data_IF_888010822722
#
_entry.id   IF_888010822722
#
_cell.length_a   1.000
_cell.length_b   1.000
_cell.length_c   1.000
_cell.angle_alpha   90.00
_cell.angle_beta   90.00
_cell.angle_gamma   90.00
#
_symmetry.space_group_name_H-M   'P 1'
#
loop_
_entity.id
_entity.type
_entity.pdbx_description
1 polymer ?
#
# COMPACT_ATOMS: atom_id res chain seq x y z
N UNK A 1 -23.77 -21.14 -14.74
CA UNK A 1 -22.13 -21.03 -14.35
C UNK A 1 -22.25 -20.90 -13.15
N UNK A 2 -21.63 -21.52 -12.06
CA UNK A 2 -21.34 -21.21 -10.99
C UNK A 2 -20.02 -20.49 -11.05
N UNK A 3 -19.56 -19.31 -9.75
CA UNK A 3 -18.63 -18.80 -9.95
C UNK A 3 -17.51 -18.86 -9.57
N UNK A 4 -16.37 -19.49 -10.58
CA UNK A 4 -15.22 -19.55 -10.26
C UNK A 4 -14.73 -19.38 -8.98
N UNK A 5 -13.45 -20.34 -8.44
CA UNK A 5 -12.97 -19.90 -7.09
C UNK A 5 -12.00 -18.38 -7.09
N UNK A 6 -11.36 -18.13 -8.42
CA UNK A 6 -11.12 -16.93 -8.80
C UNK A 6 -12.24 -15.62 -8.36
N UNK A 7 -13.18 -16.03 -8.83
CA UNK A 7 -14.31 -14.81 -8.56
C UNK A 7 -14.86 -14.58 -6.72
N UNK A 8 -14.89 -16.04 -6.54
CA UNK A 8 -15.32 -16.12 -5.32
C UNK A 8 -14.26 -15.10 -4.36
N UNK A 9 -12.98 -15.46 -4.15
CA UNK A 9 -11.62 -14.88 -3.90
C UNK A 9 -11.61 -13.58 -3.41
N UNK A 10 -11.92 -12.72 -5.16
CA UNK A 10 -12.66 -11.32 -5.29
C UNK A 10 -13.59 -11.21 -4.67
N UNK A 11 -14.46 -11.42 -4.38
CA UNK A 11 -15.59 -11.29 -3.71
C UNK A 11 -15.33 -10.85 -1.92
N UNK A 12 -14.87 -12.31 -1.41
CA UNK A 12 -14.06 -12.35 -0.13
C UNK A 12 -13.33 -11.02 0.47
N UNK A 13 -12.32 -11.01 -0.83
CA UNK A 13 -11.33 -9.37 -0.45
C UNK A 13 -12.03 -8.03 -0.58
N UNK A 14 -12.77 -7.89 -1.02
CA UNK A 14 -13.97 -6.66 -1.43
C UNK A 14 -14.47 -6.59 -0.12
N UNK A 15 -15.30 -7.75 0.54
CA UNK A 15 -15.83 -7.51 1.59
C UNK A 15 -15.02 -7.21 3.11
N UNK A 16 -13.80 -8.05 2.85
CA UNK A 16 -12.72 -7.48 4.12
C UNK A 16 -12.23 -6.27 3.94
N UNK A 17 -12.03 -5.86 2.50
CA UNK A 17 -11.69 -4.41 2.26
C UNK A 17 -12.92 -3.28 2.85
N UNK A 18 -13.99 -3.71 2.65
CA UNK A 18 -15.03 -2.61 2.75
C UNK A 18 -15.60 -2.84 4.76
N UNK A 19 -15.15 -3.97 5.47
CA UNK A 19 -15.13 -3.89 6.54
C UNK A 19 -14.17 -2.95 7.06
N UNK A 20 -12.66 -3.05 6.74
CA UNK A 20 -11.32 -2.45 7.00
C UNK A 20 -12.02 -0.71 6.89
N UNK A 21 -12.40 -0.43 5.41
CA UNK A 21 -12.69 0.82 5.22
C UNK A 21 -14.06 1.57 5.94
N UNK A 22 -14.38 0.90 6.75
CA UNK A 22 -15.63 1.24 8.12
C UNK A 22 -14.45 1.76 9.03
N UNK A 23 -13.53 1.44 9.47
CA UNK A 23 -12.62 1.64 10.33
C UNK A 23 -11.47 2.63 9.77
N UNK A 24 -11.13 2.88 8.79
CA UNK A 24 -10.21 3.20 8.42
C UNK A 24 -9.95 4.38 7.44
N UNK A 25 -9.80 5.70 7.96
CA UNK A 25 -10.12 7.17 7.10
C UNK A 25 -8.75 7.72 7.16
N UNK A 26 -8.10 8.15 5.88
CA UNK A 26 -7.02 9.20 6.24
C UNK A 26 -7.33 10.93 6.26
N UNK A 27 -6.81 11.48 6.87
CA UNK A 27 -6.89 12.69 7.08
C UNK A 27 -5.83 13.58 6.07
N UNK A 28 -5.67 14.18 6.26
CA UNK A 28 -4.61 15.74 5.80
C UNK A 28 -3.81 15.45 6.78
N UNK A 29 -3.92 15.30 7.55
CA UNK A 29 -2.50 15.31 9.18
C UNK A 29 -2.56 13.83 9.56
N UNK A 30 -3.07 12.94 8.97
CA UNK A 30 -3.00 11.29 8.76
C UNK A 30 -3.68 10.83 7.52
N UNK A 31 -2.71 10.57 6.76
CA UNK A 31 -3.49 10.54 5.73
C UNK A 31 -3.45 8.52 5.46
N UNK A 32 -4.34 7.91 4.86
CA UNK A 32 -4.20 6.57 4.42
C UNK A 32 -3.41 5.94 3.41
N UNK A 33 -1.96 5.00 3.92
CA UNK A 33 -1.64 4.29 3.31
C UNK A 33 -2.24 3.00 2.71
N UNK A 34 -2.41 3.19 1.24
CA UNK A 34 -3.43 2.46 0.57
C UNK A 34 -1.90 1.39 -0.01
N UNK A 35 -2.36 0.13 0.08
CA UNK A 35 -1.39 -0.89 -0.35
C UNK A 35 -1.64 -2.02 -1.75
N UNK A 36 -1.81 -1.49 -2.74
CA UNK A 36 -2.21 -2.87 -3.97
C UNK A 36 -1.49 -3.69 -4.68
N UNK A 37 -1.48 -4.45 -4.33
CA UNK A 37 -1.17 -5.93 -5.37
C UNK A 37 -1.36 -6.64 -6.55
N UNK A 38 -0.63 -7.15 -7.37
CA UNK A 38 -0.97 -8.41 -7.99
C UNK A 38 0.01 -8.80 -8.20
N UNK A 39 -0.36 -10.14 -9.00
CA UNK A 39 1.25 -11.11 -9.17
C UNK A 39 2.35 -10.99 -9.40
N UNK A 40 2.64 -9.63 -9.70
CA UNK A 40 3.87 -9.24 -9.94
C UNK A 40 4.64 -8.07 -10.14
N UNK A 41 3.59 -7.06 -9.84
CA UNK A 41 3.55 -6.08 -8.92
C UNK A 41 2.74 -5.78 -7.42
N UNK A 42 3.62 -4.60 -6.46
CA UNK A 42 3.20 -4.03 -5.65
C UNK A 42 3.25 -2.40 -5.88
N UNK A 43 2.15 -1.68 -5.33
CA UNK A 43 1.92 0.20 -5.41
C UNK A 43 1.19 0.16 -4.10
N UNK A 44 1.82 1.89 -3.81
CA UNK A 44 1.15 2.21 -2.54
C UNK A 44 0.83 3.64 -2.82
N UNK A 45 0.03 3.96 -2.59
CA UNK A 45 -0.59 5.66 -2.55
C UNK A 45 -1.02 6.03 -1.19
N UNK A 46 -0.64 7.31 -0.96
CA UNK A 46 -0.71 8.09 0.07
C UNK A 46 -2.32 8.97 0.03
N UNK A 47 -3.72 8.28 0.53
CA UNK A 47 -4.33 9.48 -0.09
C UNK A 47 -5.20 10.02 1.18
N UNK A 48 -5.42 11.41 1.01
CA UNK A 48 -6.70 12.16 2.00
C UNK A 48 -7.74 11.88 1.44
N UNK A 49 -8.62 11.24 2.32
CA UNK A 49 -10.09 10.62 2.06
C UNK A 49 -10.96 11.99 2.47
N UNK A 50 -10.23 13.21 2.72
CA UNK A 50 -11.13 14.08 3.55
C UNK A 50 -11.47 14.92 1.94
N UNK A 51 -10.81 15.06 1.04
CA UNK A 51 -10.95 15.72 -0.28
C UNK A 51 -10.52 14.55 -1.13
N UNK A 52 -10.34 13.65 -1.02
CA UNK A 52 -10.46 12.14 -2.63
C UNK A 52 -9.20 12.13 -2.96
N UNK A 53 -8.06 12.95 -2.66
CA UNK A 53 -6.29 13.01 -3.54
C UNK A 53 -5.89 11.86 -2.68
N UNK A 54 -5.26 11.79 -3.69
CA UNK A 54 -3.65 11.19 -3.72
C UNK A 54 -2.63 11.94 -3.51
N UNK A 55 -1.84 12.39 -2.14
CA UNK A 55 -0.93 13.00 -2.23
C UNK A 55 0.60 12.51 -2.73
N UNK A 56 0.96 11.86 -2.27
CA UNK A 56 2.36 10.78 -3.20
C UNK A 56 1.96 9.47 -3.60
N UNK A 57 2.88 8.46 -3.97
CA UNK A 57 2.72 7.22 -4.72
C UNK A 57 4.09 6.94 -4.86
N UNK A 58 4.15 5.06 -4.91
CA UNK A 58 4.96 4.59 -5.50
C UNK A 58 4.60 2.92 -5.74
N UNK A 59 5.36 2.50 -6.81
CA UNK A 59 5.34 1.18 -7.38
C UNK A 59 6.41 0.56 -8.24
N UNK A 60 6.34 -0.83 -8.05
CA UNK A 60 7.43 -1.41 -8.53
C UNK A 60 7.10 -1.39 -10.16
N UNK A 61 6.27 -0.47 -10.92
CA UNK A 61 6.27 -0.43 -12.32
C UNK A 61 7.52 0.91 -12.54
N UNK A 62 7.45 1.54 -11.93
CA UNK A 62 8.32 2.68 -11.68
C UNK A 62 9.95 2.35 -12.08
N UNK A 63 10.27 2.89 -13.44
CA UNK A 63 11.53 2.46 -14.12
C UNK A 63 12.66 1.92 -13.85
N UNK A 64 13.37 2.62 -12.71
CA UNK A 64 14.61 2.59 -11.80
C UNK A 64 14.11 0.84 -11.01
N UNK A 65 13.39 0.67 -10.16
CA UNK A 65 12.70 -0.51 -9.53
C UNK A 65 12.33 -1.84 -10.74
N UNK A 66 11.83 -1.38 -11.97
CA UNK A 66 11.23 -2.36 -12.75
C UNK A 66 12.29 -3.40 -13.36
N UNK A 67 13.30 -2.03 -13.38
CA UNK A 67 14.94 -2.82 -14.04
C UNK A 67 15.46 -3.43 -12.87
N UNK A 68 15.63 -3.44 -12.13
CA UNK A 68 16.26 -4.04 -10.82
C UNK A 68 15.93 -5.14 -10.45
N UNK A 69 17.17 -6.03 -10.42
CA UNK A 69 17.13 -7.27 -10.20
C UNK A 69 16.57 -7.28 -8.21
N UNK A 70 15.99 -8.97 -7.84
CA UNK A 70 15.72 -9.14 -6.87
C UNK A 70 14.37 -9.58 -6.44
N UNK A 71 14.55 -10.46 -5.33
CA UNK A 71 12.58 -10.96 -4.71
C UNK A 71 11.69 -9.54 -5.03
N UNK A 72 10.76 -10.57 -4.71
CA UNK A 72 9.58 -9.36 -5.04
C UNK A 72 9.44 -8.84 -3.26
N UNK A 73 9.80 -9.56 -2.38
CA UNK A 73 9.80 -8.68 -1.25
C UNK A 73 10.69 -8.12 -0.56
N UNK A 74 12.10 -7.97 -1.21
CA UNK A 74 12.97 -7.25 -1.79
C UNK A 74 12.42 -5.62 -2.22
N UNK A 75 11.54 -5.81 -3.62
CA UNK A 75 11.33 -4.84 -3.91
C UNK A 75 10.46 -4.13 -3.38
N UNK A 76 9.35 -4.72 -3.24
CA UNK A 76 8.09 -4.11 -2.38
C UNK A 76 8.49 -3.33 -0.59
N UNK A 77 10.02 -3.67 -0.24
CA UNK A 77 10.34 -3.14 1.08
C UNK A 77 10.95 -1.82 -0.12
N UNK A 78 11.40 -2.07 -0.89
CA UNK A 78 12.14 -0.99 -1.45
C UNK A 78 11.04 0.28 -1.90
N UNK A 79 9.86 0.19 -2.35
CA UNK A 79 8.58 0.42 -2.39
C UNK A 79 8.34 1.44 -1.24
N UNK A 80 8.33 0.83 -0.36
CA UNK A 80 8.12 1.49 0.87
C UNK A 80 8.97 2.68 1.88
N UNK A 81 10.34 2.34 1.27
CA UNK A 81 10.81 3.41 1.36
C UNK A 81 11.09 4.01 0.87
N UNK A 82 10.79 4.16 -0.35
CA UNK A 82 10.41 5.33 -1.67
C UNK A 82 8.82 6.28 -1.13
N UNK A 83 7.87 5.73 -0.88
CA UNK A 83 6.98 6.26 -0.86
C UNK A 83 7.07 7.07 0.88
N UNK A 84 8.05 6.47 1.63
CA UNK A 84 8.11 7.05 2.53
C UNK A 84 8.84 8.42 2.62
N UNK A 85 10.09 8.46 2.05
CA UNK A 85 10.80 9.57 2.15
C UNK A 85 9.77 10.80 1.11
N UNK A 86 9.36 9.68 -0.27
CA UNK A 86 8.30 10.98 -0.20
C UNK A 86 6.88 11.58 0.73
N UNK A 87 6.88 10.92 1.43
CA UNK A 87 5.24 11.60 2.18
C UNK A 87 6.57 12.61 3.17
N UNK A 88 7.44 12.12 3.93
CA UNK A 88 8.36 12.64 4.62
C UNK A 88 8.46 14.13 3.96
N UNK A 89 8.89 14.02 3.00
CA UNK A 89 9.57 15.77 2.14
C UNK A 89 8.06 16.00 1.84
N UNK A 90 6.85 15.94 2.18
CA UNK A 90 5.26 16.58 2.06
C UNK A 90 4.85 17.13 3.66
N UNK A 91 5.93 16.41 4.42
CA UNK A 91 5.74 17.10 6.07
C UNK A 91 4.96 16.24 6.55
N UNK A 92 4.42 14.49 5.59
CA UNK A 92 3.85 14.02 6.49
C UNK A 92 4.34 12.97 7.53
N UNK A 93 4.20 12.69 8.38
CA UNK A 93 5.09 11.83 9.55
C UNK A 93 4.43 10.40 10.03
N UNK A 94 2.53 10.72 10.13
CA UNK A 94 1.90 9.61 10.85
C UNK A 94 1.12 9.38 9.44
N UNK A 95 0.60 8.36 9.55
CA UNK A 95 -0.15 7.38 8.52
C UNK A 95 -1.23 5.94 9.01
N UNK A 96 -1.81 5.93 8.74
CA UNK A 96 -3.08 4.90 8.67
C UNK A 96 -2.96 3.77 7.63
N UNK A 97 -2.77 2.32 7.88
CA UNK A 97 -2.06 1.80 7.07
C UNK A 97 -3.11 0.91 6.37
N UNK A 98 -3.25 0.63 5.41
CA UNK A 98 -4.43 -0.26 4.83
C UNK A 98 -4.29 -1.05 3.38
N UNK A 99 -4.24 -2.01 4.15
CA UNK A 99 -3.47 -3.16 3.00
C UNK A 99 -4.64 -4.09 2.02
N UNK A 100 -5.40 -3.10 1.91
CA UNK A 100 -6.53 -3.46 1.12
C UNK A 100 -7.10 -5.08 1.00
N UNK A 101 -7.38 -5.30 2.29
CA UNK A 101 -8.22 -6.52 2.32
C UNK A 101 -7.05 -7.87 2.23
N UNK A 102 -5.85 -7.28 2.28
CA UNK A 102 -4.54 -8.69 1.63
C UNK A 102 -4.26 -8.98 3.29
N UNK A 103 -3.30 -10.13 3.35
CA UNK A 103 -3.02 -10.85 4.69
C UNK A 103 -1.60 -9.50 5.05
N UNK A 104 -1.32 -9.66 6.59
CA UNK A 104 -0.37 -8.58 6.84
C UNK A 104 0.70 -9.31 6.73
N UNK A 105 1.67 -9.89 5.74
CA UNK A 105 2.65 -10.31 5.61
C UNK A 105 3.50 -10.91 3.60
N UNK A 106 4.81 -11.90 3.76
CA UNK A 106 5.09 -11.24 2.87
C UNK A 106 5.51 -9.88 2.13
N UNK A 107 4.95 -9.19 0.85
CA UNK A 107 5.05 -8.22 0.46
C UNK A 107 4.74 -7.30 1.43
N UNK A 108 3.29 -7.47 1.35
CA UNK A 108 2.46 -6.13 2.69
C UNK A 108 3.61 -5.84 3.84
N UNK A 109 4.05 -6.86 4.71
CA UNK A 109 4.97 -6.60 5.62
C UNK A 109 5.91 -5.97 5.07
N UNK A 110 6.96 -6.18 4.11
CA UNK A 110 7.76 -5.43 3.66
C UNK A 110 7.85 -4.30 3.24
N UNK A 111 7.03 -4.04 2.54
CA UNK A 111 6.29 -2.74 2.34
C UNK A 111 6.24 -2.16 3.44
N UNK A 112 5.30 -2.38 4.24
CA UNK A 112 5.64 -1.53 5.65
C UNK A 112 6.57 -0.87 6.58
N UNK A 113 7.52 -2.22 6.81
CA UNK A 113 9.03 -2.42 7.05
C UNK A 113 9.76 -0.99 6.44
N UNK A 114 9.92 -0.94 5.17
CA UNK A 114 10.33 -0.17 4.44
C UNK A 114 9.93 1.26 4.54
N UNK A 115 8.42 1.06 4.25
CA UNK A 115 7.68 2.67 5.11
C UNK A 115 8.47 3.37 6.23
N UNK A 116 8.40 2.52 7.25
CA UNK A 116 8.35 2.40 8.66
C UNK A 116 10.22 3.10 8.91
N UNK A 117 11.20 2.32 8.02
CA UNK A 117 12.55 2.73 7.93
C UNK A 117 12.81 3.84 7.64
N UNK A 118 12.08 4.42 6.68
CA UNK A 118 11.83 5.65 5.93
C UNK A 118 11.49 6.76 6.84
N UNK A 119 11.03 6.67 7.88
CA UNK A 119 10.16 7.83 8.91
C UNK A 119 8.67 8.03 9.23
N UNK A 120 7.67 6.53 8.30
CA UNK A 120 6.26 6.56 8.81
C UNK A 120 6.34 6.56 10.16
N UNK A 121 5.22 6.87 10.65
CA UNK A 121 4.52 5.96 11.57
C UNK A 121 3.27 5.10 12.06
N UNK A 122 3.32 4.58 11.99
CA UNK A 122 2.26 3.43 12.22
C UNK A 122 2.26 2.33 12.74
#
# INVERSE_FOLDING_TARGET
MASSVSQDRRNARARRHFRLRKKVTGTATRPRLVVTRSSRHIAVQLVDDSVGRTLVSASTLEADLRAADGKKSDKARTVGELVGRRAVGLGVSTVVFDRGGDSYHGRVAALADGARSAGLEF
#
